data_IF_429231233682
#
_entry.id   IF_429231233682
#
_cell.length_a   1.000
_cell.length_b   1.000
_cell.length_c   1.000
_cell.angle_alpha   90.00
_cell.angle_beta   90.00
_cell.angle_gamma   90.00
#
_symmetry.space_group_name_H-M   'P 1'
#
loop_
_entity.id
_entity.type
_entity.pdbx_description
1 polymer ?
#
# COMPACT_ATOMS: atom_id res chain seq x y z
N UNK A 1 9.60 -0.93 -24.48
CA UNK A 1 8.24 -0.17 -24.80
C UNK A 1 7.31 -1.43 -24.69
N UNK A 2 6.85 -1.79 -23.48
CA UNK A 2 6.09 -2.89 -22.94
C UNK A 2 5.40 -2.64 -21.88
N UNK A 3 4.43 -2.55 -21.67
CA UNK A 3 3.68 -2.17 -20.12
C UNK A 3 3.70 -4.29 -19.94
N UNK A 4 4.55 -3.70 -18.56
CA UNK A 4 4.27 -5.18 -17.72
C UNK A 4 3.01 -4.67 -16.54
N UNK A 5 1.72 -5.42 -16.83
CA UNK A 5 0.78 -5.61 -16.34
C UNK A 5 1.46 -6.89 -15.41
N UNK A 6 1.71 -6.72 -14.07
CA UNK A 6 1.94 -7.52 -13.21
C UNK A 6 0.58 -8.36 -12.94
N UNK A 7 0.30 -9.50 -13.18
CA UNK A 7 -0.33 -10.45 -12.63
C UNK A 7 0.36 -10.86 -10.97
N UNK A 8 -0.06 -9.60 -10.08
CA UNK A 8 -0.18 -10.35 -8.64
C UNK A 8 -1.74 -10.47 -8.18
N UNK A 9 -1.79 -11.46 -7.07
CA UNK A 9 -2.81 -11.51 -6.89
C UNK A 9 -4.05 -10.52 -6.85
N UNK A 10 -5.78 -10.23 -6.76
CA UNK A 10 -6.72 -9.09 -6.65
C UNK A 10 -6.28 -8.49 -5.94
N UNK A 11 -5.39 -7.24 -7.00
CA UNK A 11 -5.73 -5.67 -5.85
C UNK A 11 -7.18 -5.26 -6.35
N UNK A 12 -7.49 -5.04 -4.91
CA UNK A 12 -8.73 -4.23 -5.13
C UNK A 12 -8.38 -2.58 -5.12
N UNK A 13 -8.42 -2.09 -6.83
CA UNK A 13 -8.43 -1.20 -6.78
C UNK A 13 -9.37 0.10 -6.25
N UNK A 14 -8.93 0.93 -5.45
CA UNK A 14 -10.06 1.91 -5.33
C UNK A 14 -9.69 3.10 -6.09
N UNK A 15 -11.04 3.18 -6.58
CA UNK A 15 -11.19 4.43 -7.90
C UNK A 15 -11.88 5.39 -6.43
N UNK A 16 -11.28 6.82 -6.33
CA UNK A 16 -12.15 7.79 -5.20
C UNK A 16 -13.00 8.62 -6.21
N UNK A 17 -14.58 8.10 -6.34
CA UNK A 17 -15.07 8.67 -7.00
C UNK A 17 -15.06 10.39 -6.31
N UNK A 18 -14.79 11.04 -6.82
CA UNK A 18 -15.07 12.91 -6.74
C UNK A 18 -16.45 12.85 -7.00
N UNK A 19 -17.54 13.02 -5.87
CA UNK A 19 -19.10 13.55 -5.83
C UNK A 19 -19.32 14.83 -6.05
N UNK A 20 -19.44 15.33 -7.34
CA UNK A 20 -19.92 16.60 -7.78
C UNK A 20 -21.41 16.74 -7.42
N UNK A 21 -21.68 17.76 -6.79
CA UNK A 21 -23.10 18.07 -5.70
C UNK A 21 -23.26 19.19 -6.91
N UNK A 22 -24.95 18.38 -7.73
CA UNK A 22 -25.85 20.03 -8.06
C UNK A 22 -26.61 20.38 -6.88
N UNK A 23 -26.42 21.23 -6.79
CA UNK A 23 -27.88 21.60 -6.29
C UNK A 23 -28.87 22.18 -6.90
N UNK A 24 -30.37 21.77 -6.78
CA UNK A 24 -31.54 21.73 -7.34
C UNK A 24 -32.31 22.06 -6.76
N UNK A 25 -32.67 23.16 -6.45
CA UNK A 25 -33.49 24.18 -6.30
C UNK A 25 -34.94 24.10 -6.25
N UNK A 26 -36.13 23.38 -6.09
CA UNK A 26 -37.37 22.82 -5.98
C UNK A 26 -38.39 23.02 -5.07
N UNK A 27 -39.35 24.10 -5.38
CA UNK A 27 -40.63 24.79 -4.64
C UNK A 27 -41.17 23.64 -3.62
N UNK A 28 -41.63 24.53 -2.74
CA UNK A 28 -42.61 23.13 -1.54
C UNK A 28 -44.01 23.75 -1.24
N UNK A 29 -44.72 22.50 -1.67
CA UNK A 29 -46.33 22.59 -1.25
C UNK A 29 -46.44 21.49 0.05
N UNK A 30 -47.18 21.62 0.62
CA UNK A 30 -47.61 21.74 2.35
C UNK A 30 -48.31 20.42 2.07
N UNK A 31 -48.02 19.33 2.37
CA UNK A 31 -49.40 18.56 2.61
C UNK A 31 -48.85 17.87 3.89
N UNK A 32 -50.06 17.86 4.64
CA UNK A 32 -49.48 17.01 6.10
C UNK A 32 -49.70 15.26 5.92
N UNK A 33 -48.83 14.63 6.18
CA UNK A 33 -48.74 13.28 6.71
C UNK A 33 -47.30 13.25 7.45
N UNK A 34 -48.19 12.56 8.56
CA UNK A 34 -47.76 11.98 10.16
C UNK A 34 -46.59 10.91 9.82
N UNK A 35 -45.81 10.99 8.80
CA UNK A 35 -44.38 9.40 8.34
C UNK A 35 -43.83 9.36 9.03
N UNK A 36 -43.82 8.56 9.93
CA UNK A 36 -42.56 7.62 10.71
C UNK A 36 -41.48 7.96 9.31
N UNK A 37 -40.70 8.84 9.98
CA UNK A 37 -39.20 9.24 9.19
C UNK A 37 -38.46 7.82 10.01
N UNK A 38 -38.72 7.06 8.70
CA UNK A 38 -37.87 5.67 9.11
C UNK A 38 -36.39 6.51 8.42
N UNK A 39 -34.97 7.16 9.06
CA UNK A 39 -34.19 7.30 8.71
C UNK A 39 -33.51 6.30 8.39
N UNK A 40 -33.76 6.16 6.36
CA UNK A 40 -32.50 5.26 5.88
C UNK A 40 -31.16 5.78 6.78
N UNK A 41 -30.20 5.28 7.32
CA UNK A 41 -29.19 5.30 7.59
C UNK A 41 -28.55 4.93 6.46
N UNK A 42 -28.37 5.58 5.25
CA UNK A 42 -27.08 5.37 4.20
C UNK A 42 -26.15 4.62 4.68
N UNK A 43 -25.99 3.29 4.37
CA UNK A 43 -24.83 2.15 5.09
C UNK A 43 -24.23 2.74 3.90
N UNK A 44 -23.22 2.80 4.61
CA UNK A 44 -21.99 3.74 4.04
C UNK A 44 -21.10 2.24 3.77
N UNK A 45 -21.02 1.57 2.11
CA UNK A 45 -20.18 0.63 1.51
C UNK A 45 -19.09 1.15 1.72
N UNK A 46 -18.12 0.76 2.75
CA UNK A 46 -17.12 0.83 3.29
C UNK A 46 -16.02 -0.15 2.37
N UNK A 47 -14.63 -0.33 2.01
CA UNK A 47 -13.94 -1.69 1.67
C UNK A 47 -13.71 -2.24 2.62
N UNK A 48 -13.36 -3.74 2.61
CA UNK A 48 -13.12 -4.22 3.51
C UNK A 48 -11.40 -4.56 3.39
N UNK A 49 -10.77 -4.46 4.29
CA UNK A 49 -9.24 -5.10 4.48
C UNK A 49 -8.74 -5.34 5.63
N UNK A 50 -8.26 -6.61 5.45
CA UNK A 50 -8.18 -7.09 6.35
C UNK A 50 -6.73 -7.14 7.14
N UNK A 51 -7.24 -6.70 8.65
CA UNK A 51 -5.90 -6.81 9.66
C UNK A 51 -4.41 -7.20 8.93
N UNK A 52 -3.58 -6.67 9.01
CA UNK A 52 -1.85 -7.05 8.38
C UNK A 52 -1.98 -7.06 7.16
N UNK A 53 -2.97 -6.86 5.88
CA UNK A 53 -3.46 -6.86 4.65
C UNK A 53 -2.93 -5.62 3.96
N UNK A 54 -2.69 -5.35 2.91
CA UNK A 54 -2.25 -3.62 2.47
C UNK A 54 -3.42 -2.94 1.94
N UNK A 55 -3.39 -1.88 2.56
CA UNK A 55 -4.33 -1.02 1.83
C UNK A 55 -3.66 -0.32 0.97
N UNK A 56 -3.91 0.25 -0.70
CA UNK A 56 -3.29 0.86 -1.61
C UNK A 56 -4.19 1.93 -2.41
N UNK A 57 -3.83 2.90 -2.36
CA UNK A 57 -4.11 3.72 -3.07
C UNK A 57 -3.33 4.21 -4.18
N UNK A 58 -4.22 3.96 -5.21
CA UNK A 58 -3.94 4.54 -6.46
C UNK A 58 -4.20 5.83 -6.51
N UNK A 59 -3.62 7.10 -6.96
CA UNK A 59 -3.78 8.23 -7.30
C UNK A 59 -3.05 8.85 -8.48
N UNK A 60 -3.98 9.31 -9.46
CA UNK A 60 -2.94 9.98 -11.03
C UNK A 60 -3.05 11.44 -10.65
N UNK A 61 -1.91 12.18 -10.94
CA UNK A 61 -1.35 13.59 -10.93
C UNK A 61 -1.84 13.95 -11.86
N UNK A 62 -2.68 15.39 -11.53
CA UNK A 62 -3.64 16.29 -12.59
C UNK A 62 -2.25 17.36 -12.90
N UNK A 63 -1.45 17.23 -13.03
CA UNK A 63 0.07 18.39 -13.38
C UNK A 63 1.03 17.58 -13.60
N UNK A 64 1.83 17.79 -14.52
CA UNK A 64 3.25 17.35 -14.21
C UNK A 64 4.20 17.68 -13.54
N UNK A 65 5.46 17.05 -13.43
CA UNK A 65 6.56 17.52 -12.79
C UNK A 65 7.54 16.97 -13.64
N UNK A 66 8.91 18.09 -13.60
CA UNK A 66 9.77 16.99 -14.02
C UNK A 66 10.63 16.18 -13.47
N UNK A 67 10.49 16.41 -11.71
CA UNK A 67 11.09 15.18 -10.80
C UNK A 67 10.11 14.92 -9.92
N UNK A 68 9.24 14.56 -10.20
CA UNK A 68 8.11 13.96 -9.32
C UNK A 68 8.74 13.63 -8.28
N UNK A 69 10.10 12.78 -8.51
CA UNK A 69 11.06 11.59 -7.02
C UNK A 69 11.06 13.04 -5.69
N UNK A 70 11.78 14.02 -6.25
CA UNK A 70 12.46 15.08 -5.23
C UNK A 70 11.39 16.03 -4.94
N UNK A 71 10.50 16.48 -6.06
CA UNK A 71 9.69 17.54 -5.92
C UNK A 71 8.81 17.58 -5.04
N UNK A 72 7.97 16.57 -5.25
CA UNK A 72 6.71 16.21 -4.51
C UNK A 72 6.69 15.42 -3.42
N UNK A 73 5.94 15.91 -2.54
CA UNK A 73 6.26 14.68 -1.38
C UNK A 73 4.47 15.14 -0.88
N UNK A 74 3.57 13.65 -1.10
CA UNK A 74 3.10 12.58 -0.92
C UNK A 74 3.00 12.00 0.36
N UNK A 75 1.71 12.49 1.36
CA UNK A 75 1.39 11.54 2.71
C UNK A 75 0.04 11.71 2.70
N UNK A 76 -0.05 10.19 3.23
CA UNK A 76 -1.39 10.28 3.95
C UNK A 76 -1.21 9.71 5.52
N UNK A 77 -2.47 10.00 6.19
CA UNK A 77 -2.57 10.34 7.76
C UNK A 77 -3.89 9.32 7.65
N UNK A 78 -3.26 8.32 8.58
CA UNK A 78 -4.67 7.44 8.75
C UNK A 78 -4.94 7.51 10.18
N UNK A 79 -6.35 7.57 10.55
CA UNK A 79 -7.01 7.65 12.00
C UNK A 79 -7.37 6.09 11.85
N UNK A 80 -7.05 5.23 13.17
CA UNK A 80 -7.51 4.36 13.63
C UNK A 80 -8.88 4.39 14.52
N UNK A 81 -9.48 3.49 14.37
CA UNK A 81 -10.93 3.70 15.86
C UNK A 81 -10.40 3.94 16.67
N UNK A 82 -9.47 3.77 17.73
CA UNK A 82 -8.64 4.34 18.55
C UNK A 82 -7.28 4.30 18.44
N UNK A 83 -6.70 5.65 19.41
CA UNK A 83 -5.44 5.72 19.09
C UNK A 83 -4.91 7.32 18.44
N UNK A 84 -3.73 6.83 18.54
CA UNK A 84 -2.94 8.08 17.31
C UNK A 84 -3.07 7.93 15.83
N UNK A 85 -3.18 8.95 14.98
CA UNK A 85 -2.90 8.42 13.73
C UNK A 85 -2.08 8.36 13.38
N UNK A 86 -1.50 7.43 12.28
CA UNK A 86 0.01 6.98 11.16
C UNK A 86 -0.14 7.67 9.96
N UNK A 87 0.84 8.07 9.94
CA UNK A 87 1.39 9.02 8.65
C UNK A 87 2.38 8.17 7.88
N UNK A 88 2.32 8.03 6.99
CA UNK A 88 2.82 7.17 5.56
C UNK A 88 2.97 8.18 4.57
N UNK A 89 4.63 7.95 4.07
CA UNK A 89 4.37 8.54 2.73
C UNK A 89 4.04 7.74 1.55
N UNK A 90 3.75 8.43 0.40
CA UNK A 90 3.36 8.31 -0.98
C UNK A 90 4.55 8.08 -1.67
N UNK A 91 4.42 7.59 -2.51
CA UNK A 91 5.61 7.81 -3.92
C UNK A 91 5.13 7.83 -5.20
N UNK A 92 5.75 8.28 -6.32
CA UNK A 92 6.08 8.48 -7.66
C UNK A 92 5.44 6.77 -8.23
N UNK A 93 5.17 6.41 -9.20
CA UNK A 93 5.36 4.78 -9.48
C UNK A 93 5.57 4.58 -11.42
N UNK A 94 5.67 6.27 -11.83
CA UNK A 94 5.96 6.25 -13.02
C UNK A 94 4.88 7.19 -13.82
N UNK A 95 5.38 8.43 -14.59
CA UNK A 95 4.45 9.11 -15.50
C UNK A 95 3.47 9.96 -14.47
N UNK A 96 2.20 9.76 -14.82
CA UNK A 96 1.07 10.53 -13.23
C UNK A 96 0.83 9.58 -12.15
N UNK A 97 1.43 8.44 -12.31
CA UNK A 97 0.73 7.19 -11.24
C UNK A 97 1.28 8.11 -10.06
N UNK A 98 1.01 7.68 -8.90
CA UNK A 98 0.86 7.74 -7.54
C UNK A 98 0.19 6.47 -6.96
N UNK A 99 1.07 6.22 -5.68
CA UNK A 99 0.58 5.41 -4.62
C UNK A 99 0.25 5.66 -3.44
N UNK A 100 -0.04 5.06 -2.17
CA UNK A 100 -0.10 5.42 -1.11
C UNK A 100 -0.12 3.68 -0.67
N UNK A 101 0.77 2.76 0.07
CA UNK A 101 0.07 1.94 0.95
C UNK A 101 0.44 1.91 2.27
N UNK A 102 -0.60 1.29 2.95
CA UNK A 102 -0.85 1.18 4.63
C UNK A 102 -1.11 -0.07 5.04
N UNK A 103 -0.65 -0.46 6.30
CA UNK A 103 -0.95 -1.72 6.65
C UNK A 103 -1.99 -1.84 8.10
N UNK A 104 -3.18 -1.86 7.90
CA UNK A 104 -3.88 -1.68 9.44
C UNK A 104 -3.97 -2.93 9.67
N UNK A 105 -3.62 -2.50 11.82
CA UNK A 105 -3.49 -3.45 12.69
C UNK A 105 -4.37 -3.24 13.68
N UNK A 106 -5.41 -2.58 13.44
CA UNK A 106 -6.29 -2.75 14.22
C UNK A 106 -7.89 -2.75 13.52
N UNK A 107 -8.68 -3.82 14.23
CA UNK A 107 -10.14 -4.10 13.69
C UNK A 107 -10.87 -2.90 13.71
N UNK A 108 -12.18 -2.33 12.96
CA UNK A 108 -13.05 -1.16 12.92
C UNK A 108 -12.70 -0.33 12.05
N UNK A 109 -13.20 0.57 11.67
CA UNK A 109 -13.42 1.57 11.08
C UNK A 109 -12.40 2.91 11.10
N UNK A 110 -11.00 2.52 9.70
CA UNK A 110 -10.21 3.71 9.39
C UNK A 110 -10.49 4.57 8.99
N UNK A 111 -10.22 5.91 9.02
CA UNK A 111 -10.32 7.09 7.95
C UNK A 111 -8.70 7.60 7.86
N UNK A 112 -8.72 8.38 6.36
CA UNK A 112 -7.43 8.53 5.97
C UNK A 112 -7.60 10.35 5.31
N UNK A 113 -6.44 10.79 5.68
CA UNK A 113 -6.72 11.90 4.83
C UNK A 113 -5.19 12.19 4.04
N UNK A 114 -5.54 12.31 2.50
CA UNK A 114 -3.79 12.45 1.73
C UNK A 114 -3.75 13.86 1.47
N UNK A 115 -2.26 14.13 1.49
CA UNK A 115 -1.79 15.31 1.19
C UNK A 115 -0.45 15.54 0.31
N UNK A 116 -0.76 16.47 -0.34
CA UNK A 116 0.35 16.69 -1.56
C UNK A 116 1.08 17.96 -1.02
N UNK A 117 2.44 18.04 -1.33
CA UNK A 117 2.80 19.48 -1.19
C UNK A 117 2.67 20.09 -1.76
N UNK A 118 2.29 20.14 -3.39
CA UNK A 118 1.91 20.73 -4.15
C UNK A 118 0.21 20.95 -3.89
N UNK A 119 -0.80 21.53 -3.21
CA UNK A 119 -1.55 22.24 -2.87
C UNK A 119 -2.62 22.18 -3.85
N UNK A 120 -2.46 22.55 -4.95
CA UNK A 120 -3.21 23.04 -6.32
C UNK A 120 -3.21 21.54 -7.15
N UNK A 121 -2.63 20.63 -6.86
CA UNK A 121 -2.65 18.94 -7.35
C UNK A 121 -3.28 18.78 -6.94
N UNK A 122 -4.99 19.06 -7.67
CA UNK A 122 -6.37 18.40 -7.01
C UNK A 122 -6.67 16.63 -7.09
N UNK A 123 -5.57 16.44 -8.20
CA UNK A 123 -5.04 15.03 -8.22
C UNK A 123 -5.02 14.01 -6.98
N UNK A 124 -4.36 14.96 -6.22
CA UNK A 124 -3.08 14.05 -5.10
C UNK A 124 -3.28 14.46 -3.73
N UNK A 125 -4.03 16.27 -3.70
CA UNK A 125 -3.91 17.04 -2.44
C UNK A 125 -5.42 16.83 -1.68
N UNK A 126 -6.03 17.04 -0.58
CA UNK A 126 -6.93 17.08 0.25
C UNK A 126 -7.54 16.18 -0.07
N UNK A 127 -7.52 14.94 -0.38
CA UNK A 127 -8.12 13.46 -0.38
C UNK A 127 -8.45 12.58 0.67
N UNK A 128 -9.68 12.46 1.07
CA UNK A 128 -10.28 11.77 2.10
C UNK A 128 -10.70 10.53 1.93
N UNK A 129 -11.01 9.50 2.83
CA UNK A 129 -11.53 8.29 2.50
C UNK A 129 -11.92 7.72 3.74
N UNK A 130 -12.45 6.37 3.75
CA UNK A 130 -12.67 5.61 5.02
C UNK A 130 -12.53 3.99 4.17
N UNK A 131 -11.99 2.94 5.09
CA UNK A 131 -11.94 2.14 5.09
C UNK A 131 -12.35 1.24 6.18
N UNK A 132 -12.93 -0.43 6.13
CA UNK A 132 -13.26 -1.11 7.49
C UNK A 132 -12.16 -2.39 6.82
N UNK A 133 -11.23 -2.01 8.24
CA UNK A 133 -10.36 -3.17 9.01
C UNK A 133 -10.75 -4.45 9.73
N UNK A 134 -10.98 -5.84 8.61
CA UNK A 134 -11.56 -7.06 9.61
C UNK A 134 -10.41 -7.79 9.92
N UNK A 135 -11.07 -8.96 10.87
CA UNK A 135 -10.44 -9.73 11.03
C UNK A 135 -8.84 -10.34 9.93
N UNK A 136 -7.94 -10.76 10.40
CA UNK A 136 -7.19 -11.39 9.70
C UNK A 136 -7.80 -12.94 8.80
N UNK A 137 -7.38 -12.35 7.16
CA UNK A 137 -8.54 -14.13 6.34
C UNK A 137 -6.91 -14.15 5.32
N UNK A 138 -5.21 -13.43 5.63
CA UNK A 138 -5.01 -13.93 4.75
C UNK A 138 -4.06 -15.24 4.59
N UNK A 139 -3.54 -16.33 3.36
CA UNK A 139 -3.30 -16.94 3.38
C UNK A 139 -1.62 -17.32 3.73
N UNK A 140 -1.23 -16.32 3.81
CA UNK A 140 0.30 -15.90 3.82
C UNK A 140 0.73 -16.43 5.58
N UNK A 141 1.77 -16.89 6.41
CA UNK A 141 1.84 -16.48 7.68
C UNK A 141 1.86 -14.75 8.39
N UNK A 142 2.90 -14.01 7.22
CA UNK A 142 2.99 -12.56 7.53
C UNK A 142 0.92 -11.99 8.02
N UNK A 143 0.40 -12.38 6.59
CA UNK A 143 -1.21 -12.32 6.75
C UNK A 143 -1.83 -12.64 7.70
N UNK A 144 -1.88 -14.11 8.34
CA UNK A 144 -2.27 -14.26 9.08
C UNK A 144 -2.53 -14.22 10.91
N UNK A 145 -0.76 -14.09 10.93
CA UNK A 145 -0.56 -14.07 12.16
C UNK A 145 0.32 -12.38 12.32
N UNK A 146 0.58 -11.48 11.56
CA UNK A 146 0.67 -10.80 11.28
C UNK A 146 2.53 -10.00 11.62
N UNK A 147 3.07 -8.94 11.42
CA UNK A 147 4.61 -8.26 10.96
C UNK A 147 5.43 -9.56 12.21
N UNK A 148 6.17 -9.47 11.85
CA UNK A 148 7.42 -9.79 12.96
C UNK A 148 7.81 -8.79 14.24
N UNK A 149 7.91 -9.48 15.07
CA UNK A 149 8.42 -8.45 16.37
C UNK A 149 9.58 -9.10 17.31
N UNK A 150 10.32 -8.50 18.08
CA UNK A 150 10.84 -8.96 18.94
C UNK A 150 10.19 -9.10 19.91
N UNK A 151 10.39 -10.13 21.07
CA UNK A 151 9.57 -10.46 21.66
C UNK A 151 10.06 -10.03 23.29
N UNK A 152 8.63 -9.62 24.18
CA UNK A 152 8.95 -8.97 25.07
C UNK A 152 9.56 -9.42 26.15
N UNK A 153 10.26 -10.70 26.24
CA UNK A 153 11.73 -11.10 26.66
C UNK A 153 12.70 -10.65 26.08
N UNK A 154 12.63 -10.46 24.65
CA UNK A 154 14.13 -9.83 24.08
C UNK A 154 14.89 -11.16 23.42
N UNK A 155 14.25 -12.18 23.61
CA UNK A 155 15.37 -13.47 23.37
C UNK A 155 15.34 -14.10 22.19
N UNK A 156 13.95 -13.88 21.20
CA UNK A 156 13.25 -14.56 19.66
C UNK A 156 12.63 -13.13 19.31
N UNK A 157 12.29 -13.84 17.82
CA UNK A 157 11.29 -12.97 17.06
C UNK A 157 9.73 -14.14 17.33
N UNK A 158 8.60 -12.91 17.46
CA UNK A 158 7.11 -13.91 16.90
C UNK A 158 6.77 -13.08 15.89
N UNK A 159 5.22 -13.15 15.71
CA UNK A 159 4.65 -12.38 15.00
C UNK A 159 4.02 -11.54 16.25
N UNK A 160 2.92 -10.47 15.57
CA UNK A 160 2.27 -9.75 16.32
C UNK A 160 1.28 -10.03 17.20
N UNK A 161 0.94 -11.51 16.12
CA UNK A 161 -0.42 -12.02 17.24
C UNK A 161 0.16 -13.51 18.42
N UNK A 162 1.54 -12.85 18.70
CA UNK A 162 2.29 -13.82 19.88
C UNK A 162 2.74 -15.17 18.80
N UNK A 163 2.23 -15.61 17.78
CA UNK A 163 2.59 -16.75 17.46
C UNK A 163 5.16 -16.99 17.02
N UNK A 164 5.09 -17.55 17.66
CA UNK A 164 6.82 -17.83 17.03
C UNK A 164 6.82 -17.84 15.93
N UNK A 165 8.15 -16.90 15.65
CA UNK A 165 8.93 -16.84 14.37
C UNK A 165 10.33 -17.63 14.18
N UNK A 166 10.61 -18.29 13.96
CA UNK A 166 11.99 -19.14 13.70
C UNK A 166 12.87 -18.36 12.30
N UNK A 167 13.75 -17.86 12.30
CA UNK A 167 14.34 -16.92 11.60
C UNK A 167 15.64 -18.14 10.86
N UNK A 168 15.16 -18.81 9.69
CA UNK A 168 15.81 -19.66 9.29
C UNK A 168 16.35 -19.18 7.71
N UNK A 169 17.16 -18.26 7.83
CA UNK A 169 17.33 -17.58 6.21
C UNK A 169 18.48 -18.72 5.02
N UNK A 170 18.12 -18.00 3.49
CA UNK A 170 19.06 -18.21 2.91
C UNK A 170 19.32 -16.95 2.47
N UNK A 171 20.26 -16.92 1.23
CA UNK A 171 21.15 -15.88 0.78
C UNK A 171 20.85 -16.15 -0.34
N UNK A 172 20.35 -14.98 -1.27
CA UNK A 172 20.40 -14.97 -2.81
C UNK A 172 20.74 -13.44 -3.04
N UNK A 173 21.88 -12.97 -2.54
CA UNK A 173 22.48 -11.49 -2.55
C UNK A 173 21.89 -10.67 -3.82
N UNK A 174 22.23 -11.57 -4.81
CA UNK A 174 22.07 -10.95 -6.11
C UNK A 174 21.01 -11.43 -6.92
N UNK A 175 19.92 -12.25 -6.41
CA UNK A 175 18.79 -12.68 -6.98
C UNK A 175 17.93 -11.44 -7.55
N UNK A 176 17.95 -10.27 -7.30
CA UNK A 176 16.63 -9.71 -7.39
C UNK A 176 17.31 -8.83 -8.73
N UNK A 177 18.79 -8.36 -9.26
CA UNK A 177 19.43 -8.10 -9.88
C UNK A 177 19.75 -9.10 -11.41
N UNK A 178 20.12 -10.27 -11.00
CA UNK A 178 20.59 -11.36 -11.79
C UNK A 178 19.65 -12.34 -12.52
N UNK A 179 18.82 -12.59 -11.61
CA UNK A 179 17.56 -14.15 -11.30
C UNK A 179 16.49 -13.32 -12.36
N UNK A 180 15.41 -14.33 -13.53
CA UNK A 180 14.41 -14.27 -13.78
C UNK A 180 13.45 -14.77 -12.53
N UNK A 181 11.96 -14.85 -13.49
CA UNK A 181 10.86 -14.73 -12.15
C UNK A 181 10.88 -16.47 -12.58
N UNK A 182 11.60 -17.28 -13.41
CA UNK A 182 11.59 -18.85 -13.25
C UNK A 182 12.91 -18.91 -12.39
N UNK A 183 13.67 -18.22 -12.25
CA UNK A 183 14.48 -18.74 -11.33
C UNK A 183 14.19 -18.41 -9.67
N UNK A 184 13.22 -16.96 -9.45
CA UNK A 184 12.98 -16.52 -8.49
C UNK A 184 12.06 -17.89 -8.04
N UNK A 185 10.81 -18.54 -9.34
CA UNK A 185 9.88 -19.63 -8.60
C UNK A 185 10.66 -20.60 -7.72
N UNK A 186 11.70 -21.05 -8.88
CA UNK A 186 12.28 -22.44 -8.64
C UNK A 186 13.07 -22.58 -7.42
N UNK A 187 13.79 -21.20 -6.96
CA UNK A 187 14.53 -21.24 -5.91
C UNK A 187 13.51 -21.38 -4.85
N UNK A 188 12.22 -20.36 -4.51
CA UNK A 188 11.53 -20.17 -3.57
C UNK A 188 10.51 -21.22 -2.96
N UNK A 189 10.47 -22.33 -3.96
CA UNK A 189 9.90 -23.79 -4.05
C UNK A 189 10.81 -24.81 -3.29
N UNK A 190 11.99 -24.62 -4.19
CA UNK A 190 12.79 -25.50 -3.27
C UNK A 190 13.46 -25.13 -1.63
N UNK A 191 13.30 -23.77 -1.16
CA UNK A 191 14.10 -23.14 0.06
C UNK A 191 12.30 -23.21 0.65
N UNK A 192 11.79 -23.58 0.18
CA UNK A 192 10.12 -23.84 1.32
C UNK A 192 9.71 -24.96 0.90
N UNK A 193 10.77 -26.18 0.51
CA UNK A 193 10.57 -27.35 0.78
C UNK A 193 11.63 -27.53 1.69
N UNK A 194 12.94 -26.56 1.80
CA UNK A 194 13.65 -27.18 3.36
C UNK A 194 13.35 -26.13 4.24
N UNK A 195 12.37 -25.46 4.42
CA UNK A 195 12.28 -24.76 5.53
C UNK A 195 12.67 -23.18 5.98
N UNK A 196 12.96 -23.16 5.01
CA UNK A 196 13.64 -21.68 5.17
C UNK A 196 12.64 -20.36 5.15
N UNK A 197 12.65 -19.73 6.37
CA UNK A 197 11.56 -18.78 6.48
C UNK A 197 11.65 -17.08 6.18
N UNK A 198 12.96 -17.31 5.57
CA UNK A 198 13.40 -15.99 5.23
C UNK A 198 14.46 -16.08 3.84
N UNK A 199 14.73 -15.04 3.34
CA UNK A 199 15.54 -14.60 2.33
C UNK A 199 16.44 -13.65 2.39
N UNK A 200 17.96 -13.53 2.53
CA UNK A 200 18.73 -12.30 2.67
C UNK A 200 18.95 -11.68 0.77
N UNK A 201 18.80 -10.72 0.62
CA UNK A 201 19.26 -10.15 -0.64
C UNK A 201 19.42 -8.54 -0.74
N UNK A 202 20.00 -8.13 -2.38
CA UNK A 202 20.03 -6.88 -1.98
C UNK A 202 19.79 -5.92 -3.00
N UNK A 203 19.02 -4.98 -3.11
CA UNK A 203 18.20 -4.21 -3.54
C UNK A 203 18.75 -3.49 -4.90
N UNK A 204 20.08 -3.09 -4.69
CA UNK A 204 20.97 -1.86 -5.59
C UNK A 204 22.04 -2.70 -6.14
N UNK A 205 22.48 -1.93 -7.29
CA UNK A 205 23.69 -2.49 -7.76
C UNK A 205 24.92 -2.85 -6.23
N UNK A 206 25.59 -3.91 -6.26
CA UNK A 206 26.55 -4.47 -5.57
C UNK A 206 27.28 -5.63 -6.41
N UNK A 207 28.42 -6.10 -5.28
CA UNK A 207 29.75 -6.94 -5.90
C UNK A 207 29.40 -8.06 -7.27
N UNK A 208 28.19 -8.12 -7.27
CA UNK A 208 28.35 -9.44 -8.72
C UNK A 208 27.30 -8.37 -9.55
N UNK A 209 26.53 -7.16 -9.56
CA UNK A 209 25.90 -6.52 -10.50
C UNK A 209 26.26 -5.33 -10.41
N UNK A 210 27.32 -4.72 -10.58
CA UNK A 210 28.05 -3.24 -10.62
C UNK A 210 27.64 -1.92 -11.39
N UNK A 211 27.09 -2.63 -12.18
CA UNK A 211 26.67 -2.27 -13.74
C UNK A 211 24.64 -2.58 -14.15
N UNK A 212 24.70 -2.63 -12.96
CA UNK A 212 23.12 -2.72 -13.05
C UNK A 212 22.63 -4.25 -12.96
N UNK A 213 21.45 -4.58 -13.21
CA UNK A 213 20.71 -5.89 -13.32
C UNK A 213 20.84 -6.64 -15.18
N UNK A 214 20.45 -8.30 -14.99
CA UNK A 214 20.74 -8.89 -16.10
C UNK A 214 20.39 -7.76 -17.22
N UNK A 215 20.30 -7.08 -17.67
CA UNK A 215 20.13 -6.28 -18.38
C UNK A 215 20.80 -4.95 -19.06
N UNK A 216 21.57 -4.89 -17.52
CA UNK A 216 22.25 -3.62 -17.31
C UNK A 216 21.56 -2.49 -17.30
N UNK A 217 20.41 -2.72 -16.85
CA UNK A 217 19.53 -1.13 -16.24
C UNK A 217 19.88 -1.20 -14.55
N UNK A 218 20.15 0.18 -14.11
CA UNK A 218 20.21 0.70 -12.76
C UNK A 218 19.13 1.19 -12.34
N UNK A 219 18.87 0.98 -11.10
CA UNK A 219 17.39 1.33 -10.89
C UNK A 219 17.03 3.06 -10.47
N UNK A 220 18.60 3.53 -10.23
CA UNK A 220 18.05 4.71 -10.46
C UNK A 220 19.92 5.22 -10.58
N UNK A 221 19.63 6.81 -11.45
CA UNK A 221 21.20 7.49 -11.90
C UNK A 221 20.77 8.80 -10.87
N UNK A 222 22.15 9.70 -11.07
CA UNK A 222 22.02 10.91 -10.71
C UNK A 222 23.10 11.06 -9.03
N UNK A 223 23.60 12.15 -8.59
CA UNK A 223 24.16 12.55 -7.47
C UNK A 223 23.07 13.73 -6.91
N UNK A 224 22.59 15.00 -7.54
CA UNK A 224 22.53 15.86 -6.99
C UNK A 224 20.79 15.71 -7.84
N UNK A 225 20.50 15.32 -9.13
CA UNK A 225 19.17 14.92 -9.67
C UNK A 225 19.32 13.50 -9.70
N UNK A 226 17.63 13.39 -9.47
CA UNK A 226 18.02 11.53 -9.60
C UNK A 226 17.46 11.16 -10.46
N UNK A 227 16.84 10.05 -11.27
CA UNK A 227 16.43 9.46 -12.46
C UNK A 227 16.66 8.63 -11.98
N UNK A 228 14.96 7.99 -12.46
CA UNK A 228 14.74 6.28 -12.50
C UNK A 228 13.97 6.03 -13.76
#
# INVERSE_FOLDING_TARGET
MFPRRFLIAPFMRFSIRQTLMLRASGLAVLLGFVGSTVSAVAQENLTLIPKWSRFQGELVSLKPYDNPVQDVQLKAEFTPPVGEPVTVDGFWDGGDDWKIRFMPDMVGKWTFKITCSDEENRGLHNLEGAFLCTAPTGDSRLTRNGPIRVARSRTHFMHDNETPFFWMADTAWNGPLKSSELDWKDYLEVRRSQGFTAVQWVATPWRGAPDGDANGEEPFSGTEKISI
#
